data_IF_259349403265
#
_entry.id   IF_259349403265
#
_cell.length_a   1.000
_cell.length_b   1.000
_cell.length_c   1.000
_cell.angle_alpha   90.00
_cell.angle_beta   90.00
_cell.angle_gamma   90.00
#
_symmetry.space_group_name_H-M   'P 1'
#
loop_
_entity.id
_entity.type
_entity.pdbx_description
1 polymer ?
#
# COMPACT_ATOMS: atom_id res chain seq x y z
N UNK A 1 7.18 -16.12 -27.47
CA UNK A 1 6.57 -14.73 -26.18
C UNK A 1 7.52 -15.13 -25.53
N UNK A 2 7.60 -14.25 -24.24
CA UNK A 2 7.97 -14.71 -22.86
C UNK A 2 7.42 -14.15 -21.53
N UNK A 3 6.86 -14.81 -20.58
CA UNK A 3 5.07 -14.66 -20.59
C UNK A 3 6.47 -14.54 -18.94
N UNK A 4 6.01 -13.01 -17.94
CA UNK A 4 6.87 -12.28 -17.46
C UNK A 4 5.53 -12.64 -15.63
N UNK A 5 6.35 -13.11 -14.59
CA UNK A 5 5.27 -13.33 -13.32
C UNK A 5 5.86 -12.32 -12.32
N UNK A 6 5.04 -11.59 -11.82
CA UNK A 6 5.24 -10.77 -10.72
C UNK A 6 4.61 -11.13 -9.07
N UNK A 7 5.08 -11.42 -8.28
CA UNK A 7 4.56 -11.97 -7.29
C UNK A 7 5.24 -11.23 -5.79
N UNK A 8 4.61 -11.01 -4.96
CA UNK A 8 5.35 -10.89 -3.69
C UNK A 8 6.60 -12.04 -3.28
N UNK A 9 7.21 -11.91 -2.22
CA UNK A 9 8.06 -12.68 -2.04
C UNK A 9 7.39 -13.53 -0.50
N UNK A 10 6.71 -13.39 0.04
CA UNK A 10 6.02 -13.81 0.75
C UNK A 10 5.18 -15.10 0.53
N UNK A 11 5.08 -16.44 1.23
CA UNK A 11 4.08 -17.14 1.47
C UNK A 11 2.63 -16.42 1.65
N UNK A 12 1.66 -17.43 1.91
CA UNK A 12 0.34 -17.25 2.32
C UNK A 12 -0.08 -17.16 3.32
N UNK A 13 1.09 -16.70 4.18
CA UNK A 13 0.66 -16.76 5.51
C UNK A 13 -0.58 -16.89 6.31
N UNK A 14 -0.89 -18.39 6.66
CA UNK A 14 -2.01 -18.74 6.94
C UNK A 14 -3.05 -18.23 8.18
N UNK A 15 -1.73 -17.64 9.45
CA UNK A 15 -1.92 -17.31 10.22
C UNK A 15 -2.57 -16.15 10.30
N UNK A 16 -2.54 -15.32 9.36
CA UNK A 16 -3.41 -14.10 8.82
C UNK A 16 -4.31 -13.78 8.55
N UNK A 17 -4.81 -14.87 7.87
CA UNK A 17 -6.26 -15.35 6.72
C UNK A 17 -7.71 -14.32 7.56
N UNK A 18 -8.04 -13.67 7.31
CA UNK A 18 -9.42 -13.25 7.66
C UNK A 18 -8.85 -12.25 9.32
N UNK A 19 -7.74 -11.92 9.70
CA UNK A 19 -7.50 -11.16 10.45
C UNK A 19 -7.51 -9.70 10.29
N UNK A 20 -7.20 -9.21 8.90
CA UNK A 20 -6.89 -8.19 8.80
C UNK A 20 -5.53 -7.79 9.35
N UNK A 21 -4.55 -8.23 9.18
CA UNK A 21 -3.34 -7.84 9.60
C UNK A 21 -2.07 -7.97 8.90
N UNK A 22 -2.10 -8.67 7.54
CA UNK A 22 -1.14 -9.07 6.64
C UNK A 22 -0.83 -7.74 6.12
N UNK A 23 0.72 -7.61 5.73
CA UNK A 23 1.15 -6.69 5.30
C UNK A 23 1.07 -6.60 3.82
N UNK A 24 0.27 -5.16 3.08
CA UNK A 24 0.17 -5.50 1.73
C UNK A 24 0.89 -5.11 0.78
N UNK A 25 1.92 -4.36 1.57
CA UNK A 25 2.63 -4.03 0.64
C UNK A 25 3.69 -4.61 -0.74
N UNK A 26 4.70 -5.63 -0.47
CA UNK A 26 4.92 -6.30 -0.99
C UNK A 26 3.90 -6.93 -2.55
N UNK A 27 2.44 -7.04 -2.01
CA UNK A 27 1.80 -7.58 -3.50
C UNK A 27 1.84 -6.28 -4.09
N UNK A 28 1.10 -5.15 -3.63
CA UNK A 28 0.94 -3.89 -4.18
C UNK A 28 2.80 -3.40 -5.02
N UNK A 29 4.07 -3.35 -4.98
CA UNK A 29 5.13 -3.45 -5.50
C UNK A 29 5.12 -3.97 -6.70
N UNK A 30 4.68 -5.53 -6.44
CA UNK A 30 4.99 -6.49 -7.21
C UNK A 30 3.90 -5.69 -8.69
N UNK A 31 2.64 -5.28 -8.42
CA UNK A 31 2.09 -4.54 -9.39
C UNK A 31 2.65 -3.25 -9.52
N UNK A 32 3.75 -2.50 -9.15
CA UNK A 32 4.23 -1.43 -9.57
C UNK A 32 5.54 -2.02 -11.15
N UNK A 33 5.86 -3.05 -10.40
CA UNK A 33 7.00 -4.26 -11.13
C UNK A 33 6.27 -4.30 -12.41
N UNK A 34 5.14 -4.70 -12.48
CA UNK A 34 3.97 -5.39 -13.72
C UNK A 34 4.22 -4.09 -14.50
N UNK A 35 3.38 -2.86 -13.79
CA UNK A 35 3.22 -1.94 -14.61
C UNK A 35 4.20 -1.43 -15.52
N UNK A 36 5.48 -1.41 -14.80
CA UNK A 36 6.70 -1.05 -15.32
C UNK A 36 7.46 -2.10 -16.28
N UNK A 37 6.92 -3.16 -16.18
CA UNK A 37 7.30 -3.86 -17.37
C UNK A 37 6.42 -3.94 -18.55
N UNK A 38 5.50 -3.33 -18.44
CA UNK A 38 4.15 -2.54 -19.42
C UNK A 38 4.33 -1.65 -19.96
N UNK A 39 5.38 -0.46 -19.77
CA UNK A 39 5.90 0.78 -20.39
C UNK A 39 5.10 1.96 -19.59
N UNK A 40 4.20 1.42 -18.64
CA UNK A 40 3.63 2.29 -17.97
C UNK A 40 3.96 2.95 -16.62
N UNK A 41 4.98 3.82 -16.96
CA UNK A 41 6.51 3.91 -15.77
C UNK A 41 5.92 5.15 -14.78
N UNK A 42 4.93 5.81 -15.52
CA UNK A 42 4.43 6.87 -14.49
C UNK A 42 3.80 6.83 -13.53
N UNK A 43 2.68 5.53 -13.76
CA UNK A 43 1.93 4.65 -12.97
C UNK A 43 2.31 4.12 -12.19
N UNK A 44 3.55 3.56 -12.21
CA UNK A 44 4.51 2.56 -11.47
C UNK A 44 5.48 3.36 -10.25
N UNK A 45 5.59 4.71 -10.35
CA UNK A 45 6.11 5.66 -10.01
C UNK A 45 5.33 6.41 -9.21
N UNK A 46 4.16 6.57 -9.53
CA UNK A 46 3.27 6.81 -8.34
C UNK A 46 2.65 6.01 -7.50
N UNK A 47 3.06 4.50 -7.51
CA UNK A 47 2.55 3.22 -6.70
C UNK A 47 3.76 4.09 -5.90
N UNK A 48 5.09 3.74 -5.96
CA UNK A 48 6.20 3.55 -5.55
C UNK A 48 6.37 4.88 -4.65
N UNK A 49 5.91 5.91 -5.09
CA UNK A 49 6.36 7.00 -4.20
C UNK A 49 4.84 7.37 -3.07
N UNK A 50 4.31 6.99 -3.42
CA UNK A 50 3.22 6.85 -2.21
C UNK A 50 3.53 5.78 -1.69
N UNK A 51 3.71 4.71 -1.64
CA UNK A 51 3.97 3.44 -0.55
C UNK A 51 5.32 4.20 0.19
N UNK A 52 6.71 4.65 -0.43
CA UNK A 52 7.34 5.12 0.46
C UNK A 52 7.48 6.23 1.35
N UNK A 53 6.51 7.42 0.83
CA UNK A 53 5.60 8.19 2.17
C UNK A 53 4.51 7.49 2.74
N UNK A 54 3.85 6.50 2.23
CA UNK A 54 3.54 6.46 3.76
C UNK A 54 4.16 5.20 4.69
N UNK A 55 5.15 4.93 4.23
CA UNK A 55 6.12 4.38 4.96
C UNK A 55 6.99 5.14 5.87
N UNK A 56 7.56 6.51 5.21
CA UNK A 56 7.99 7.45 6.10
C UNK A 56 7.04 7.65 7.49
N UNK A 57 5.87 8.17 6.93
CA UNK A 57 4.71 8.44 7.56
C UNK A 57 4.40 7.46 8.90
N UNK A 58 4.89 6.31 9.10
CA UNK A 58 4.44 5.28 9.61
C UNK A 58 3.21 4.53 9.88
N UNK A 59 2.47 4.86 8.21
CA UNK A 59 0.98 3.74 7.73
C UNK A 59 1.56 2.67 7.42
N UNK A 60 1.64 1.87 8.61
CA UNK A 60 2.47 0.88 8.16
C UNK A 60 1.54 -0.55 9.09
N UNK A 61 2.05 -1.55 8.87
CA UNK A 61 1.39 -2.87 9.37
C UNK A 61 2.49 -3.35 10.35
N UNK A 62 1.92 -4.29 11.28
CA UNK A 62 2.48 -4.54 12.27
C UNK A 62 3.97 -5.25 12.85
N UNK A 63 3.52 -6.19 11.27
CA UNK A 63 5.18 -6.32 11.06
C UNK A 63 6.43 -5.65 10.57
N UNK A 64 6.08 -4.28 10.25
CA UNK A 64 6.61 -3.26 10.35
C UNK A 64 6.80 -2.25 11.29
N UNK A 65 6.36 -2.29 12.20
CA UNK A 65 6.25 -1.05 13.73
C UNK A 65 5.16 -1.99 14.41
N UNK A 66 5.50 -2.18 15.61
CA UNK A 66 4.39 -3.37 16.54
C UNK A 66 3.93 -2.18 17.48
N UNK A 67 4.58 -0.99 17.48
CA UNK A 67 3.59 -0.28 18.46
C UNK A 67 2.74 0.89 18.04
N UNK A 68 3.17 1.04 16.56
CA UNK A 68 2.31 2.27 15.65
C UNK A 68 1.54 1.73 14.02
N UNK A 69 1.11 1.03 14.04
CA UNK A 69 0.42 0.28 12.79
C UNK A 69 -0.88 0.56 12.54
N UNK A 70 -1.04 0.11 11.67
CA UNK A 70 -2.38 0.49 10.94
C UNK A 70 -2.51 -1.22 10.00
N UNK A 71 -4.11 -1.43 9.81
CA UNK A 71 -4.05 -2.74 9.15
C UNK A 71 -4.06 -2.96 8.19
N UNK A 72 -4.35 -4.13 7.50
CA UNK A 72 -4.46 -4.05 5.76
C UNK A 72 -5.18 -3.68 5.08
N UNK A 73 -6.43 -3.48 5.40
CA UNK A 73 -7.57 -2.67 4.13
C UNK A 73 -7.02 -1.06 4.72
N UNK A 74 -6.66 -0.72 5.69
CA UNK A 74 -6.38 1.07 6.20
C UNK A 74 -5.09 1.01 5.41
N UNK A 75 -3.85 0.28 4.93
CA UNK A 75 -2.84 0.58 4.47
C UNK A 75 -3.73 0.59 2.67
N UNK A 76 -4.44 -0.46 2.31
CA UNK A 76 -5.16 -0.34 1.02
C UNK A 76 -5.74 0.91 1.05
N UNK A 77 -6.52 1.39 1.42
CA UNK A 77 -7.68 2.46 1.55
C UNK A 77 -6.43 3.84 1.32
N UNK A 78 -5.30 4.06 2.49
CA UNK A 78 -4.70 4.97 2.34
C UNK A 78 -3.75 5.10 1.05
N UNK A 79 -3.97 4.43 0.59
CA UNK A 79 -2.64 4.00 -0.87
C UNK A 79 -4.04 4.16 -1.90
N UNK A 80 -5.11 4.07 -1.92
CA UNK A 80 -6.11 4.32 -2.81
C UNK A 80 -6.74 5.93 -2.95
N UNK A 81 -7.06 6.64 -1.66
CA UNK A 81 -7.10 7.97 -1.78
C UNK A 81 -5.39 8.52 -1.39
N UNK A 82 -4.28 8.41 -1.97
CA UNK A 82 -3.54 9.28 -2.01
C UNK A 82 -2.99 8.96 -3.92
N UNK A 83 -3.94 7.79 -4.54
CA UNK A 83 -3.32 7.65 -5.90
C UNK A 83 -4.90 8.29 -6.32
N UNK A 84 -5.66 8.72 -5.72
CA UNK A 84 -6.79 9.36 -6.16
C UNK A 84 -6.49 11.12 -6.29
N UNK A 85 -5.58 11.50 -7.37
CA UNK A 85 -5.71 13.00 -7.59
C UNK A 85 -6.67 14.22 -7.62
N UNK A 86 -7.99 13.36 -8.04
CA UNK A 86 -9.08 14.59 -7.40
C UNK A 86 -9.22 15.11 -5.73
N UNK A 87 -8.14 14.20 -4.87
CA UNK A 87 -8.54 14.68 -3.62
C UNK A 87 -7.25 15.54 -2.92
N UNK A 88 -7.16 16.34 -4.09
CA UNK A 88 -5.69 17.33 -3.64
C UNK A 88 -5.58 18.19 -2.49
N UNK A 89 -6.47 17.98 -1.63
CA UNK A 89 -6.73 18.25 -0.30
C UNK A 89 -6.54 17.28 0.80
N UNK A 90 -6.38 16.24 0.62
CA UNK A 90 -6.29 15.04 2.02
C UNK A 90 -5.39 16.03 3.06
N UNK A 91 -6.01 16.30 3.77
CA UNK A 91 -5.42 17.17 5.25
C UNK A 91 -4.70 15.69 5.87
N UNK A 92 -3.41 15.40 5.43
CA UNK A 92 -2.68 14.11 6.51
C UNK A 92 -2.59 14.09 7.67
N UNK A 93 -2.76 15.44 8.49
CA UNK A 93 -3.20 15.86 10.07
C UNK A 93 -5.04 15.01 10.12
N UNK A 94 -5.53 14.69 9.49
CA UNK A 94 -6.92 14.12 10.14
C UNK A 94 -6.24 12.38 9.69
N UNK A 95 -5.38 11.93 9.03
CA UNK A 95 -5.82 10.23 8.82
C UNK A 95 -4.77 9.91 10.30
N UNK A 96 -3.85 10.75 10.76
CA UNK A 96 -2.64 9.95 12.05
C UNK A 96 -3.89 10.27 13.26
N UNK A 97 -5.11 10.97 13.23
CA UNK A 97 -5.77 11.02 14.68
C UNK A 97 -7.09 9.39 14.39
N UNK A 98 -7.02 8.74 13.65
CA UNK A 98 -7.53 7.59 13.48
C UNK A 98 -8.82 8.00 12.77
N UNK A 99 -9.00 9.05 12.35
CA UNK A 99 -9.99 9.58 11.77
C UNK A 99 -9.75 9.68 10.35
N UNK A 100 -9.44 8.34 9.11
CA UNK A 100 -9.65 8.21 7.93
C UNK A 100 -11.65 8.70 8.01
N UNK A 101 -11.53 9.61 6.89
CA UNK A 101 -13.11 9.32 6.31
C UNK A 101 -13.29 8.07 6.06
N UNK A 102 -14.24 7.31 6.66
CA UNK A 102 -15.25 6.46 6.26
C UNK A 102 -16.05 7.12 5.16
N UNK A 103 -15.68 6.83 4.04
CA UNK A 103 -16.27 7.21 2.60
C UNK A 103 -17.24 6.08 2.63
#
# INVERSE_FOLDING_TARGET
EQTSLFEPIHGSYPQAAGKDIANPIAAILSVAMMLEHFGLKEEAELINSNIDFMVKKGLVTQDLDVHNFVTCSKVGDALSLLLDQTIAEVRFENMFEGKLPVI
#
